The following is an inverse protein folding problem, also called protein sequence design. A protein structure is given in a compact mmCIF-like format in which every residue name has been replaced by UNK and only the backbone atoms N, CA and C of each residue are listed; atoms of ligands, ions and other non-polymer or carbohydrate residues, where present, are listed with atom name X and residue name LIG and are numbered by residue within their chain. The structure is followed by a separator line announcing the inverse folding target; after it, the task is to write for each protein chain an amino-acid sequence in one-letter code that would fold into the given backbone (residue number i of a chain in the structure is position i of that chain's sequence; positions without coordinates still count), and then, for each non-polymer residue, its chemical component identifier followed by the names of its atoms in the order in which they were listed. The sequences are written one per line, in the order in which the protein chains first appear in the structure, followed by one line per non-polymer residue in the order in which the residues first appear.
data_IF_690664486065
#
_entry.id   IF_690664486065
#
_cell.length_a   1.000
_cell.length_b   1.000
_cell.length_c   1.000
_cell.angle_alpha   90.00
_cell.angle_beta   90.00
_cell.angle_gamma   90.00
#
_symmetry.space_group_name_H-M   'P 1'
#
loop_
_entity.id
_entity.type
_entity.pdbx_description
1 polymer ?
#
# COMPACT_ATOMS: atom_id res chain seq x y z
N UNK A 1 -22.76 4.98 -33.79
CA UNK A 1 -22.46 4.36 -32.50
C UNK A 1 -20.87 4.06 -32.22
N UNK A 2 -20.24 4.51 -31.76
CA UNK A 2 -18.79 4.20 -31.13
C UNK A 2 -19.07 3.44 -30.36
N UNK A 3 -18.17 2.34 -29.96
CA UNK A 3 -17.82 1.34 -29.29
C UNK A 3 -17.20 2.48 -28.07
N UNK A 4 -17.70 2.49 -27.09
CA UNK A 4 -17.42 3.45 -25.94
C UNK A 4 -15.79 2.97 -25.00
N UNK A 5 -15.48 1.66 -25.20
CA UNK A 5 -14.28 0.86 -25.01
C UNK A 5 -13.19 0.76 -25.83
N UNK A 6 -12.87 1.47 -26.79
CA UNK A 6 -11.86 1.49 -28.16
C UNK A 6 -10.92 2.61 -27.63
N UNK A 7 -9.92 1.43 -26.52
CA UNK A 7 -8.11 2.03 -26.18
C UNK A 7 -7.51 1.81 -27.83
N UNK A 8 -7.06 3.28 -28.03
CA UNK A 8 -5.63 2.82 -29.38
C UNK A 8 -4.79 2.00 -28.97
N UNK A 9 -4.08 1.32 -29.98
CA UNK A 9 -3.29 -0.14 -29.55
C UNK A 9 -2.12 0.94 -29.11
N UNK A 10 -1.56 2.07 -29.63
CA UNK A 10 -0.56 2.71 -28.93
C UNK A 10 -1.12 3.45 -27.95
N UNK A 11 -1.73 3.14 -27.52
CA UNK A 11 -1.99 4.21 -26.28
C UNK A 11 -2.25 2.94 -24.76
N UNK A 12 -2.62 1.98 -25.20
CA UNK A 12 -2.68 0.52 -24.28
C UNK A 12 -1.03 0.03 -24.02
N UNK A 13 -0.54 0.14 -25.26
CA UNK A 13 0.89 -0.29 -25.15
C UNK A 13 1.63 0.81 -24.35
N UNK A 14 1.71 1.71 -24.02
CA UNK A 14 1.77 2.93 -22.96
C UNK A 14 1.67 2.74 -21.56
N UNK A 15 0.05 2.30 -21.66
CA UNK A 15 -0.08 2.06 -19.97
C UNK A 15 0.39 0.57 -20.18
N UNK A 16 0.58 -0.04 -20.31
CA UNK A 16 1.30 -1.43 -20.01
C UNK A 16 2.49 -1.17 -19.76
N UNK A 17 3.79 -0.11 -20.58
CA UNK A 17 5.06 -0.10 -20.43
C UNK A 17 4.91 0.88 -18.91
N UNK A 18 3.83 1.47 -18.94
CA UNK A 18 4.11 2.51 -17.20
C UNK A 18 3.94 1.49 -16.16
N UNK A 19 3.18 0.74 -16.11
CA UNK A 19 2.41 -0.02 -15.23
C UNK A 19 3.84 -1.28 -15.00
N UNK A 20 4.10 -1.67 -15.61
CA UNK A 20 5.40 -2.40 -15.60
C UNK A 20 6.86 -1.54 -15.42
N UNK A 21 7.03 -0.59 -15.80
CA UNK A 21 7.95 0.68 -14.97
C UNK A 21 8.00 1.03 -13.74
N UNK A 22 6.60 1.21 -12.93
CA UNK A 22 6.21 0.95 -11.40
C UNK A 22 6.61 -0.01 -10.83
N UNK A 23 5.83 -1.27 -11.17
CA UNK A 23 6.31 -2.90 -10.65
C UNK A 23 7.63 -2.66 -10.55
N UNK A 24 8.37 -2.20 -11.82
CA UNK A 24 10.10 -2.45 -11.77
C UNK A 24 10.33 -1.58 -10.19
N UNK A 25 10.29 -0.28 -10.39
CA UNK A 25 10.60 0.36 -9.29
C UNK A 25 10.00 0.46 -7.65
N UNK A 26 9.13 -0.50 -7.59
CA UNK A 26 8.85 -0.90 -6.00
C UNK A 26 8.83 -2.13 -5.85
N UNK A 27 8.74 -3.55 -6.99
CA UNK A 27 9.22 -4.87 -6.32
C UNK A 27 9.88 -4.99 -5.37
N UNK A 28 11.27 -4.60 -5.76
CA UNK A 28 12.28 -4.84 -5.16
C UNK A 28 12.62 -4.43 -3.93
N UNK A 29 12.38 -3.11 -3.13
CA UNK A 29 11.94 -2.73 -2.04
C UNK A 29 10.96 -2.98 -1.26
N UNK A 30 9.69 -3.54 -1.63
CA UNK A 30 8.46 -4.22 -0.81
C UNK A 30 9.06 -5.75 -0.92
N UNK A 31 10.03 -6.86 -1.47
CA UNK A 31 10.39 -7.84 -1.25
C UNK A 31 11.32 -7.51 -0.11
N UNK A 32 12.29 -7.04 0.01
CA UNK A 32 13.21 -6.32 0.59
C UNK A 32 12.16 -6.00 2.41
N UNK A 33 11.47 -5.02 2.56
CA UNK A 33 10.59 -5.30 3.32
C UNK A 33 10.03 -6.28 3.89
N UNK A 34 9.12 -7.47 3.28
CA UNK A 34 8.65 -8.94 3.38
C UNK A 34 9.78 -9.44 4.04
N UNK A 35 10.82 -9.69 3.59
CA UNK A 35 12.25 -10.61 4.47
C UNK A 35 12.03 -9.56 5.45
N UNK A 36 12.33 -8.43 5.73
CA UNK A 36 12.92 -7.72 6.74
C UNK A 36 12.12 -8.13 7.92
N UNK A 37 10.90 -8.25 7.88
CA UNK A 37 9.73 -8.03 8.71
C UNK A 37 9.31 -9.50 9.11
N UNK A 38 8.84 -10.30 8.15
CA UNK A 38 8.78 -11.61 8.47
C UNK A 38 10.31 -12.50 9.00
N UNK A 39 11.07 -12.29 9.13
CA UNK A 39 12.49 -12.78 8.76
C UNK A 39 12.93 -14.40 8.72
N UNK A 40 13.33 -14.50 9.70
CA UNK A 40 13.83 -15.95 9.54
C UNK A 40 12.74 -17.03 8.63
N UNK A 41 11.17 -16.71 8.83
CA UNK A 41 10.06 -17.64 8.59
C UNK A 41 9.57 -17.56 7.11
N UNK A 42 10.12 -16.03 6.45
CA UNK A 42 10.27 -15.79 4.61
C UNK A 42 11.36 -16.48 4.17
N UNK A 43 12.03 -16.88 4.60
CA UNK A 43 12.92 -18.13 3.76
C UNK A 43 12.68 -19.36 3.75
N UNK A 44 11.97 -19.67 4.64
CA UNK A 44 11.26 -21.34 4.77
C UNK A 44 9.85 -21.11 3.47
N UNK A 45 9.89 -20.22 3.54
CA UNK A 45 8.30 -20.16 2.38
C UNK A 45 8.08 -21.67 1.20
N UNK A 46 7.25 -22.18 1.12
CA UNK A 46 7.47 -22.56 0.01
C UNK A 46 7.49 -21.97 -1.34
N UNK A 47 8.07 -22.35 -2.55
CA UNK A 47 7.88 -22.21 -3.77
C UNK A 47 6.97 -21.27 -4.65
N UNK A 48 5.60 -21.97 -3.96
CA UNK A 48 4.22 -21.60 -4.33
C UNK A 48 4.35 -20.15 -3.89
N UNK A 49 4.08 -20.03 -2.78
CA UNK A 49 3.89 -18.41 -1.69
C UNK A 49 4.47 -17.24 -2.47
N UNK A 50 6.03 -17.54 -2.87
CA UNK A 50 6.77 -16.95 -3.91
C UNK A 50 6.43 -16.63 -4.84
N UNK A 51 5.70 -17.15 -5.53
CA UNK A 51 5.19 -16.56 -7.14
C UNK A 51 3.90 -15.90 -6.27
N UNK A 52 3.34 -16.55 -5.51
CA UNK A 52 1.97 -15.64 -4.84
C UNK A 52 2.38 -14.13 -4.63
N UNK A 53 2.85 -13.98 -4.12
CA UNK A 53 3.84 -12.66 -3.69
C UNK A 53 4.02 -11.54 -4.82
N UNK A 54 4.48 -12.15 -5.82
CA UNK A 54 4.93 -11.66 -7.22
C UNK A 54 3.65 -11.04 -7.90
N UNK A 55 2.75 -12.33 -7.92
CA UNK A 55 1.52 -12.34 -8.26
C UNK A 55 0.61 -11.27 -8.10
N UNK A 56 0.39 -10.80 -6.53
CA UNK A 56 -0.19 -9.85 -5.95
C UNK A 56 0.37 -8.58 -6.41
N UNK A 57 1.46 -7.89 -5.87
CA UNK A 57 2.74 -7.01 -6.24
C UNK A 57 2.31 -6.54 -7.87
N UNK A 58 2.38 -7.85 -9.17
CA UNK A 58 2.07 -7.16 -10.41
C UNK A 58 0.24 -6.52 -10.64
N UNK A 59 -0.41 -7.98 -10.04
CA UNK A 59 -1.86 -7.44 -10.13
C UNK A 59 -2.33 -6.19 -9.52
N UNK A 60 -2.29 -5.90 -8.27
CA UNK A 60 -2.29 -4.37 -7.70
C UNK A 60 -1.66 -3.21 -8.42
N UNK A 61 -0.59 -3.16 -8.95
CA UNK A 61 0.07 -2.14 -9.83
C UNK A 61 -0.78 -2.20 -11.30
N UNK A 62 -1.15 -3.44 -11.99
CA UNK A 62 -1.54 -3.56 -13.37
C UNK A 62 -3.54 -2.84 -13.03
N UNK A 63 -4.13 -3.33 -11.86
CA UNK A 63 -5.06 -2.78 -11.97
C UNK A 63 -5.50 -1.83 -11.48
N UNK A 64 -4.42 -1.28 -10.70
CA UNK A 64 -4.97 0.40 -10.20
C UNK A 64 -4.10 1.50 -10.59
N UNK A 65 -3.22 0.93 -11.31
CA UNK A 65 -1.37 1.61 -11.46
C UNK A 65 -2.10 2.01 -13.13
N UNK A 66 -2.67 1.52 -13.68
CA UNK A 66 -3.36 2.32 -15.15
C UNK A 66 -4.52 3.13 -15.52
N UNK A 67 -4.36 3.74 -14.00
CA UNK A 67 -5.33 4.62 -13.72
C UNK A 67 -4.64 5.83 -13.56
N UNK A 68 -3.10 6.05 -13.34
CA UNK A 68 -2.33 7.43 -12.78
C UNK A 68 -2.01 7.86 -14.05
N UNK A 69 -1.93 7.42 -15.77
CA UNK A 69 -1.83 8.29 -16.90
C UNK A 69 -2.96 9.33 -16.91
N UNK A 70 -4.09 8.83 -16.79
CA UNK A 70 -5.16 9.40 -16.81
C UNK A 70 -5.36 10.60 -15.58
N UNK A 71 -4.94 10.28 -14.91
CA UNK A 71 -4.76 10.98 -13.87
C UNK A 71 -4.08 12.42 -13.82
N UNK A 72 -2.95 12.15 -14.37
CA UNK A 72 -2.22 13.11 -14.58
C UNK A 72 -2.57 14.25 -15.99
N UNK A 73 -3.06 13.17 -16.80
CA UNK A 73 -3.29 14.26 -18.04
C UNK A 73 -4.84 15.01 -17.65
N UNK A 74 -5.50 14.48 -17.41
CA UNK A 74 -7.17 14.83 -16.56
C UNK A 74 -6.96 15.82 -16.06
N UNK A 75 -6.66 15.99 -15.17
CA UNK A 75 -6.02 16.46 -13.99
C UNK A 75 -5.18 17.64 -14.10
N UNK A 76 -4.82 18.02 -15.14
CA UNK A 76 -3.68 19.04 -15.43
C UNK A 76 -4.38 20.67 -15.58
N UNK A 77 -3.27 21.52 -15.12
CA UNK A 77 -4.07 22.91 -14.91
C UNK A 77 -4.01 23.30 -16.60
N UNK A 78 -3.31 23.12 -17.04
CA UNK A 78 -3.27 23.25 -19.32
C UNK A 78 -3.94 22.85 -19.80
N UNK A 79 -5.06 23.43 -19.82
CA UNK A 79 -6.25 22.12 -20.62
C UNK A 79 -6.48 22.69 -22.12
N UNK A 80 -5.55 23.70 -22.62
CA UNK A 80 -5.72 23.94 -24.34
C UNK A 80 -4.28 22.72 -24.37
N UNK A 81 -4.48 21.82 -25.70
CA UNK A 81 -3.48 21.19 -26.28
C UNK A 81 -2.29 21.57 -27.06
N UNK A 82 -2.27 22.54 -27.50
CA UNK A 82 -1.33 23.61 -28.11
C UNK A 82 -0.04 24.51 -27.09
N UNK A 83 -0.86 24.62 -25.86
CA UNK A 83 -0.02 25.09 -25.39
C UNK A 83 0.62 23.96 -24.11
N UNK A 84 -0.42 23.37 -23.88
CA UNK A 84 0.32 21.69 -23.02
C UNK A 84 1.45 20.75 -24.12
N UNK A 85 1.46 20.94 -25.02
CA UNK A 85 2.73 20.41 -26.06
C UNK A 85 4.13 21.75 -26.04
N UNK A 86 3.40 22.70 -25.86
CA UNK A 86 4.49 23.88 -26.03
C UNK A 86 5.02 23.94 -24.69
N UNK A 87 4.71 24.11 -23.68
CA UNK A 87 5.12 23.96 -21.73
C UNK A 87 5.77 22.64 -21.85
N UNK A 88 5.75 21.48 -22.39
CA UNK A 88 6.09 20.50 -22.47
C UNK A 88 7.35 20.90 -22.66
N UNK A 89 7.51 20.92 -24.06
CA UNK A 89 8.72 21.05 -25.03
C UNK A 89 9.87 21.99 -24.32
N UNK A 90 9.25 22.86 -23.90
CA UNK A 90 9.69 24.18 -22.97
C UNK A 90 10.24 24.14 -21.34
N UNK A 91 9.67 22.85 -21.08
CA UNK A 91 10.13 22.77 -19.27
C UNK A 91 11.69 22.36 -19.45
N UNK A 92 11.63 23.20 -18.28
CA UNK A 92 13.17 23.17 -17.32
C UNK A 92 12.82 22.48 -16.04
N UNK A 93 13.45 21.18 -15.57
CA UNK A 93 13.08 21.22 -14.09
C UNK A 93 13.08 22.73 -13.39
N UNK A 94 12.44 22.65 -12.12
CA UNK A 94 12.79 23.54 -10.88
C UNK A 94 13.35 22.72 -9.83
N UNK A 95 13.97 23.42 -8.78
CA UNK A 95 14.92 23.18 -7.83
C UNK A 95 13.89 22.57 -7.02
N UNK A 96 12.38 23.18 -6.73
CA UNK A 96 11.81 22.99 -5.50
C UNK A 96 11.03 21.43 -5.29
N UNK A 97 11.33 20.64 -4.50
CA UNK A 97 10.95 19.08 -4.19
C UNK A 97 9.12 19.29 -4.42
N UNK A 98 8.38 18.42 -4.76
CA UNK A 98 7.25 18.24 -5.12
C UNK A 98 6.61 18.07 -3.87
N UNK A 99 5.63 18.17 -3.19
CA UNK A 99 4.41 18.28 -1.59
C UNK A 99 3.50 17.54 -2.05
N UNK A 100 3.17 16.16 -1.84
CA UNK A 100 2.65 15.58 -1.51
C UNK A 100 1.72 15.71 -1.24
N UNK A 101 0.16 15.73 -1.16
CA UNK A 101 -0.93 15.88 0.53
C UNK A 101 -0.20 14.21 1.27
N UNK A 102 -0.63 15.00 2.32
CA UNK A 102 -0.66 14.02 3.52
C UNK A 102 -2.31 13.37 4.30
N UNK A 103 -2.56 12.49 3.80
CA UNK A 103 -3.65 11.84 4.60
C UNK A 103 -3.35 10.82 5.77
N UNK A 104 -4.33 10.83 6.57
CA UNK A 104 -3.85 10.20 7.91
C UNK A 104 -5.45 9.09 7.78
N UNK A 105 -4.59 7.72 7.53
CA UNK A 105 -5.14 6.05 7.30
C UNK A 105 -5.25 5.52 8.99
N UNK A 106 -6.25 4.91 8.15
CA UNK A 106 -6.59 4.39 9.88
C UNK A 106 -5.52 3.20 10.53
N UNK A 107 -4.74 2.73 9.54
CA UNK A 107 -3.46 2.03 9.81
C UNK A 107 -2.27 2.84 10.91
N UNK A 108 -2.69 4.23 10.70
CA UNK A 108 -1.48 5.26 11.57
C UNK A 108 -1.71 4.89 13.14
N UNK A 109 -3.13 4.38 13.12
CA UNK A 109 -3.44 4.02 14.59
C UNK A 109 -2.36 3.21 15.21
N UNK A 110 -1.88 3.67 16.67
CA UNK A 110 -1.01 3.12 17.77
C UNK A 110 -2.02 2.09 18.24
N UNK A 111 -2.29 0.58 18.06
CA UNK A 111 -2.88 -0.38 18.96
C UNK A 111 -1.91 -0.53 20.42
N UNK A 112 -2.25 -0.48 21.53
CA UNK A 112 -1.38 -0.88 22.35
C UNK A 112 -2.68 -1.18 23.72
N UNK A 113 -2.57 -2.43 24.50
CA UNK A 113 -2.13 -3.14 25.53
C UNK A 113 -1.94 -2.61 26.61
N UNK A 114 -1.94 -0.86 26.66
CA UNK A 114 -1.23 -0.20 27.80
C UNK A 114 -2.21 0.17 28.35
N UNK A 115 -2.94 -0.76 29.31
CA UNK A 115 -4.05 -0.55 30.36
C UNK A 115 -4.01 -1.87 31.43
N UNK A 116 -3.24 -2.44 31.79
CA UNK A 116 -3.36 -2.56 33.41
C UNK A 116 -4.42 -3.18 34.05
N UNK A 117 -4.38 -4.81 33.51
CA UNK A 117 -5.08 -6.03 34.26
C UNK A 117 -4.67 -6.86 35.33
N UNK A 118 -4.58 -6.22 36.47
CA UNK A 118 -4.52 -7.07 37.53
C UNK A 118 -5.14 -8.40 37.48
N UNK A 119 -6.34 -8.30 36.19
CA UNK A 119 -7.53 -9.48 36.09
C UNK A 119 -6.23 -10.62 36.00
N UNK A 120 -5.66 -9.80 34.18
CA UNK A 120 -4.90 -10.76 33.33
C UNK A 120 -4.22 -11.55 34.17
N UNK A 121 -3.17 -11.15 34.78
CA UNK A 121 -2.45 -11.66 35.68
C UNK A 121 -2.60 -12.62 36.70
N UNK A 122 -3.97 -12.18 37.48
CA UNK A 122 -4.05 -13.77 38.38
C UNK A 122 -4.67 -14.86 37.55
N UNK A 123 -5.76 -14.38 36.35
CA UNK A 123 -5.87 -15.56 35.47
C UNK A 123 -5.19 -16.82 34.98
N UNK A 124 -3.82 -15.71 34.11
CA UNK A 124 -2.92 -16.34 33.78
C UNK A 124 -1.99 -17.32 34.74
N UNK A 125 -1.63 -16.83 35.50
CA UNK A 125 -0.78 -17.73 36.53
C UNK A 125 -1.01 -18.62 37.27
N UNK A 126 -2.92 -19.06 37.49
CA UNK A 126 -3.34 -20.10 37.62
C UNK A 126 -3.44 -21.19 36.55
N UNK A 127 -2.33 -22.36 37.46
CA UNK A 127 -2.83 -23.73 36.04
C UNK A 127 -3.95 -23.90 35.78
N UNK A 128 -4.90 -24.13 34.75
CA UNK A 128 -5.63 -24.63 34.22
C UNK A 128 -6.92 -25.51 34.69
N UNK A 129 -6.09 -26.70 35.36
CA UNK A 129 -6.72 -27.70 36.53
C UNK A 129 -6.82 -27.17 37.70
N UNK A 130 -6.73 -25.83 38.27
CA UNK A 130 -7.06 -25.08 39.65
C UNK A 130 -7.92 -24.13 39.40
N UNK A 131 -8.51 -24.23 37.82
CA UNK A 131 -9.56 -23.21 37.83
C UNK A 131 -10.75 -23.51 37.65
N UNK A 132 -11.86 -22.87 38.43
CA UNK A 132 -13.23 -23.59 37.85
C UNK A 132 -13.74 -23.46 36.44
N UNK A 133 -14.99 -23.61 36.07
CA UNK A 133 -15.69 -23.71 35.16
C UNK A 133 -15.95 -22.23 34.03
N UNK A 134 -16.11 -21.59 35.22
CA UNK A 134 -16.54 -19.91 35.24
C UNK A 134 -15.28 -19.32 34.95
N UNK A 135 -13.81 -19.73 35.65
CA UNK A 135 -12.43 -18.87 35.47
C UNK A 135 -12.02 -19.42 34.11
N UNK A 136 -11.84 -20.87 33.81
CA UNK A 136 -11.64 -21.06 32.83
C UNK A 136 -12.17 -20.48 31.42
N UNK A 137 -13.59 -20.60 31.57
CA UNK A 137 -14.78 -19.10 30.50
C UNK A 137 -13.96 -17.73 30.14
N UNK A 138 -13.57 -17.30 31.38
CA UNK A 138 -13.23 -16.39 31.69
C UNK A 138 -11.72 -16.02 31.03
N UNK A 139 -10.82 -17.08 31.16
CA UNK A 139 -9.30 -16.80 30.84
C UNK A 139 -9.27 -17.34 29.39
N UNK A 140 -10.02 -18.20 28.60
CA UNK A 140 -10.85 -17.98 27.11
C UNK A 140 -10.62 -16.78 26.60
N UNK A 141 -11.65 -16.15 27.32
CA UNK A 141 -11.91 -15.22 26.96
C UNK A 141 -10.99 -14.01 27.00
N UNK A 142 -10.38 -14.02 28.18
CA UNK A 142 -9.00 -12.69 27.96
C UNK A 142 -7.97 -13.55 26.80
N UNK A 143 -7.27 -14.30 26.77
CA UNK A 143 -6.33 -15.22 25.83
C UNK A 143 -7.17 -14.44 24.34
N UNK A 144 -8.22 -14.82 24.54
CA UNK A 144 -9.32 -14.39 23.01
C UNK A 144 -9.05 -12.88 22.53
N UNK A 145 -9.59 -12.13 23.61
CA UNK A 145 -9.19 -10.96 23.41
C UNK A 145 -7.87 -10.43 22.81
N UNK A 146 -6.67 -10.52 23.77
CA UNK A 146 -5.25 -10.57 23.80
C UNK A 146 -5.13 -10.87 22.27
N UNK A 147 -5.12 -11.98 21.84
CA UNK A 147 -4.50 -12.32 20.66
C UNK A 147 -5.25 -11.81 19.24
N UNK A 148 -7.00 -11.50 19.15
CA UNK A 148 -7.69 -10.04 18.35
C UNK A 148 -6.30 -8.98 18.07
N UNK A 149 -6.15 -8.44 19.60
CA UNK A 149 -5.37 -7.06 19.62
C UNK A 149 -3.96 -6.99 18.96
N UNK A 150 -3.40 -8.37 19.46
CA UNK A 150 -2.14 -8.58 19.25
C UNK A 150 -2.47 -8.41 17.50
N UNK A 151 -2.75 -9.34 16.88
CA UNK A 151 -3.51 -9.41 15.40
C UNK A 151 -3.56 -7.98 14.53
N UNK A 152 -4.30 -6.93 15.53
CA UNK A 152 -4.88 -5.99 14.82
C UNK A 152 -3.43 -4.98 15.08
N UNK A 153 -2.75 -4.92 16.33
CA UNK A 153 -1.42 -4.35 16.39
C UNK A 153 -0.22 -4.55 15.33
N UNK A 154 -0.20 -5.90 14.82
CA UNK A 154 0.61 -6.65 14.51
C UNK A 154 0.24 -5.97 12.60
N UNK A 155 -0.78 -6.42 12.56
CA UNK A 155 -1.88 -5.65 11.17
C UNK A 155 -1.40 -4.44 10.81
N UNK A 156 -1.70 -3.79 11.70
CA UNK A 156 -1.49 -2.03 11.51
C UNK A 156 -0.26 -1.66 11.68
N UNK A 157 0.39 -2.08 11.98
CA UNK A 157 2.06 -1.65 11.81
C UNK A 157 2.84 -2.39 10.75
N UNK A 158 2.33 -3.35 10.33
CA UNK A 158 2.59 -4.23 9.35
C UNK A 158 1.96 -3.13 7.75
N UNK A 159 0.63 -2.49 8.02
CA UNK A 159 0.15 -1.46 6.71
C UNK A 159 0.81 -0.45 6.78
N UNK A 160 0.71 0.06 7.67
CA UNK A 160 1.72 1.40 8.24
C UNK A 160 2.79 1.46 7.46
N UNK A 161 3.98 0.65 7.78
CA UNK A 161 5.21 0.13 7.40
C UNK A 161 5.45 0.13 5.82
N UNK A 162 4.22 -1.06 5.25
CA UNK A 162 4.26 -0.86 4.21
C UNK A 162 3.69 0.19 3.04
N UNK A 163 2.57 0.56 3.37
CA UNK A 163 2.03 1.62 3.08
C UNK A 163 2.68 2.82 2.63
N UNK A 164 3.57 2.94 3.92
CA UNK A 164 4.82 4.19 3.86
C UNK A 164 5.53 4.29 2.63
N UNK A 165 6.33 2.77 2.87
CA UNK A 165 7.19 2.07 1.85
C UNK A 165 6.79 2.30 0.26
N UNK A 166 5.50 1.65 0.57
CA UNK A 166 5.06 2.07 -1.45
C UNK A 166 4.97 3.14 -1.86
N UNK A 167 4.65 4.29 -1.08
CA UNK A 167 3.98 5.68 -1.42
C UNK A 167 5.56 6.13 -1.56
N UNK A 168 6.38 5.94 -0.54
CA UNK A 168 7.31 6.38 -1.07
C UNK A 168 8.64 6.17 -2.86
N UNK A 169 8.43 4.84 -2.75
CA UNK A 169 8.78 4.49 -3.89
C UNK A 169 7.91 4.65 -5.47
N UNK A 170 6.48 4.51 -4.92
CA UNK A 170 6.09 5.24 -6.19
C UNK A 170 6.25 6.77 -6.59
N UNK A 171 5.85 7.35 -5.77
CA UNK A 171 5.81 8.87 -5.62
C UNK A 171 7.37 9.44 -6.39
N UNK A 172 8.96 8.98 -5.73
CA UNK A 172 9.96 8.93 -6.26
C UNK A 172 9.77 8.17 -8.07
N UNK A 173 9.09 7.27 -8.02
CA UNK A 173 9.07 7.15 -9.82
C UNK A 173 8.61 7.80 -10.18
N UNK A 174 7.38 8.70 -9.55
CA UNK A 174 6.65 9.49 -10.63
C UNK A 174 7.35 11.12 -10.87
N UNK A 175 8.12 11.32 -10.05
CA UNK A 175 9.18 12.72 -9.66
C UNK A 175 10.16 12.31 -10.95
N UNK A 176 10.34 10.98 -11.52
CA UNK A 176 11.61 10.86 -12.20
C UNK A 176 10.76 10.91 -13.54
N UNK A 177 9.62 10.21 -13.68
CA UNK A 177 9.03 10.01 -15.05
C UNK A 177 7.91 10.80 -15.09
N UNK A 178 7.63 11.70 -15.01
CA UNK A 178 6.20 12.45 -14.85
C UNK A 178 6.87 14.02 -14.50
N UNK A 179 7.62 14.16 -14.14
CA UNK A 179 7.89 15.57 -13.20
C UNK A 179 7.14 16.48 -14.54
N UNK A 180 7.15 16.82 -15.36
CA UNK A 180 6.38 18.10 -16.07
C UNK A 180 5.05 17.70 -15.78
N UNK A 181 4.55 16.70 -16.01
CA UNK A 181 3.31 16.28 -15.92
C UNK A 181 2.79 16.75 -14.44
N UNK A 182 3.40 16.27 -13.56
CA UNK A 182 3.16 16.71 -12.01
C UNK A 182 3.38 18.34 -11.49
N UNK A 183 4.54 18.86 -12.24
CA UNK A 183 4.32 20.37 -12.18
C UNK A 183 2.93 21.23 -12.62
N UNK A 184 2.37 20.81 -13.51
CA UNK A 184 1.05 21.18 -13.93
C UNK A 184 -0.18 20.50 -13.39
N UNK A 185 -0.28 19.26 -12.30
CA UNK A 185 -1.07 19.16 -11.85
C UNK A 185 -2.25 20.03 -10.99
N UNK A 186 -2.87 19.75 -11.04
CA UNK A 186 -4.24 20.25 -10.20
C UNK A 186 -3.98 20.20 -8.52
N UNK A 187 -4.76 20.77 -7.42
CA UNK A 187 -4.49 20.27 -6.23
C UNK A 187 -5.62 18.68 -6.25
N UNK A 188 -6.89 19.16 -7.00
CA UNK A 188 -7.60 17.91 -7.27
C UNK A 188 -6.69 16.76 -7.81
N UNK A 189 -6.37 17.16 -8.44
CA UNK A 189 -5.33 15.99 -9.17
C UNK A 189 -4.09 15.28 -8.21
N UNK A 190 -3.63 16.18 -7.61
CA UNK A 190 -3.04 15.61 -6.50
C UNK A 190 -3.51 14.75 -5.25
N UNK A 191 -4.67 15.52 -5.22
CA UNK A 191 -5.55 14.07 -4.17
C UNK A 191 -6.13 13.40 -4.88
N UNK A 192 -6.37 12.90 -6.11
CA UNK A 192 -6.63 11.87 -6.82
C UNK A 192 -5.05 10.62 -6.80
N UNK A 193 -4.36 11.57 -7.45
CA UNK A 193 -2.87 10.53 -7.51
C UNK A 193 -3.03 9.75 -6.02
N UNK A 194 -2.97 10.49 -4.97
CA UNK A 194 -2.30 10.25 -3.45
C UNK A 194 -3.79 9.15 -3.34
N UNK A 195 -4.57 9.23 -3.74
CA UNK A 195 -5.72 8.05 -3.14
C UNK A 195 -5.69 7.14 -4.17
N UNK A 196 -5.35 6.94 -4.76
CA UNK A 196 -5.16 6.10 -6.24
C UNK A 196 -3.71 5.04 -5.77
N UNK A 197 -2.35 5.78 -5.31
CA UNK A 197 -1.61 5.30 -4.93
C UNK A 197 -1.93 4.62 -3.80
N UNK A 198 -2.25 5.40 -2.69
CA UNK A 198 -3.07 4.65 -1.12
C UNK A 198 -3.61 3.42 -1.58
N UNK A 199 -4.81 3.59 -2.73
CA UNK A 199 -5.78 2.31 -3.06
C UNK A 199 -4.59 1.02 -3.26
N UNK A 200 -3.31 1.34 -3.76
CA UNK A 200 -2.92 0.34 -4.62
C UNK A 200 -1.77 -0.41 -3.52
N UNK A 201 -1.62 0.60 -2.72
CA UNK A 201 -0.56 0.27 -1.13
C UNK A 201 -1.60 -0.44 -0.66
N UNK A 202 -2.93 0.03 -0.09
CA UNK A 202 -3.78 -0.78 0.93
C UNK A 202 -3.70 -1.89 0.41
N UNK A 203 -4.64 -2.34 -0.44
CA UNK A 203 -5.19 -3.79 -1.26
C UNK A 203 -4.04 -4.31 -1.28
N UNK A 204 -2.44 -4.38 -1.83
CA UNK A 204 -1.60 -4.84 -1.94
C UNK A 204 -0.97 -5.20 -1.00
N UNK A 205 -0.43 -4.50 0.19
CA UNK A 205 -0.01 -5.11 1.66
C UNK A 205 -1.54 -5.64 2.70
N UNK A 206 -3.01 -5.82 2.67
CA UNK A 206 -3.69 -6.38 2.70
C UNK A 206 -3.54 -7.56 2.89
N UNK A 207 -3.62 -7.89 1.01
CA UNK A 207 -3.70 -9.20 0.70
C UNK A 207 -2.00 -10.09 0.81
N UNK A 208 -1.21 -9.46 1.22
CA UNK A 208 0.21 -10.03 1.50
C UNK A 208 0.11 -10.34 2.89
N UNK A 209 -0.32 -9.49 3.86
CA UNK A 209 -0.32 -9.68 4.95
C UNK A 209 -0.98 -10.84 5.37
N UNK A 210 -2.90 -11.10 4.83
CA UNK A 210 -3.30 -12.49 4.96
C UNK A 210 -2.46 -13.36 4.09
N UNK A 211 -1.90 -13.31 3.56
CA UNK A 211 -0.94 -14.57 2.88
C UNK A 211 0.20 -15.32 4.01
N UNK A 212 0.87 -14.17 4.23
CA UNK A 212 1.99 -14.65 5.23
C UNK A 212 1.90 -14.89 6.75
N UNK A 213 0.71 -14.03 7.29
CA UNK A 213 0.42 -14.37 8.87
C UNK A 213 -0.41 -15.37 8.79
N UNK A 214 -1.29 -16.22 7.46
CA UNK A 214 -2.15 -17.15 7.52
C UNK A 214 -1.11 -19.10 7.38
N UNK A 215 0.11 -18.58 7.00
CA UNK A 215 1.05 -19.49 6.36
C UNK A 215 2.11 -19.81 7.55
#
# INVERSE_FOLDING_TARGET
MFDEDFIPEEEFEQVISFTNDLNCAVVSPIKDFLMNYFGDEFYHLESATYREIDSIIQNDIHLFGQEIPDILYNYREIKDDELWEKARREFKPGENPIKWPFKLKWYHQKFSTDDNDELDEYINDIPENELSEEELKLKNIIQSTDAIVDYHAAFSDFMNQGCTLFSRHSQLFLEKTSLFELSVLSDEGFEKLTENLNLIGETMFEELFGLLYKG
#
